data_IF_085013280343
#
_entry.id   IF_085013280343
#
_cell.length_a   1.000
_cell.length_b   1.000
_cell.length_c   1.000
_cell.angle_alpha   90.00
_cell.angle_beta   90.00
_cell.angle_gamma   90.00
#
_symmetry.space_group_name_H-M   'P 1'
#
loop_
_entity.id
_entity.type
_entity.pdbx_description
1 polymer ?
#
# COMPACT_ATOMS: atom_id res chain seq x y z
N UNK A 1 19.82 -7.87 16.37
CA UNK A 1 19.52 -9.32 15.70
C UNK A 1 17.86 -9.43 16.27
N UNK A 2 17.02 -9.72 16.06
CA UNK A 2 15.83 -10.33 15.91
C UNK A 2 15.04 -9.85 14.80
N UNK A 3 15.18 -11.15 13.82
CA UNK A 3 14.01 -10.50 12.53
C UNK A 3 12.59 -11.23 13.69
N UNK A 4 11.52 -10.57 13.96
CA UNK A 4 10.24 -11.01 14.11
C UNK A 4 9.59 -11.26 12.98
N UNK A 5 10.12 -12.59 12.70
CA UNK A 5 9.02 -13.14 11.45
C UNK A 5 7.81 -13.85 12.32
N UNK A 6 6.52 -12.41 11.75
CA UNK A 6 5.33 -12.68 11.90
C UNK A 6 4.60 -14.16 11.67
N UNK A 7 3.93 -14.86 12.91
CA UNK A 7 3.46 -15.75 12.59
C UNK A 7 2.33 -15.26 11.05
N UNK A 8 2.18 -16.14 10.29
CA UNK A 8 0.77 -15.91 9.15
C UNK A 8 -0.73 -15.77 10.07
N UNK A 9 -1.27 -14.98 10.29
CA UNK A 9 -2.68 -14.65 10.52
C UNK A 9 -3.03 -15.75 9.51
N UNK A 10 -3.53 -17.01 9.96
CA UNK A 10 -4.54 -18.14 9.50
C UNK A 10 -5.08 -18.92 10.78
N UNK A 11 -5.93 -18.64 11.52
CA UNK A 11 -6.74 -19.50 12.64
C UNK A 11 -8.13 -19.84 11.59
N UNK A 12 -8.55 -20.80 11.41
CA UNK A 12 -10.33 -21.12 10.78
C UNK A 12 -11.17 -20.55 11.50
N UNK A 13 -11.80 -19.61 11.72
CA UNK A 13 -13.61 -19.15 11.11
C UNK A 13 -13.37 -18.32 10.61
N UNK A 14 -13.78 -18.08 9.44
CA UNK A 14 -13.86 -16.71 8.22
C UNK A 14 -12.42 -16.13 8.00
N UNK A 15 -11.90 -17.07 8.17
CA UNK A 15 -10.33 -16.69 6.94
C UNK A 15 -9.71 -15.45 6.75
N UNK A 16 -8.11 -15.83 6.81
CA UNK A 16 -7.19 -14.52 6.88
C UNK A 16 -6.20 -14.12 5.89
N UNK A 17 -6.38 -12.90 5.93
CA UNK A 17 -5.35 -11.86 5.98
C UNK A 17 -4.27 -11.72 4.73
N UNK A 18 -4.28 -10.50 4.23
CA UNK A 18 -2.86 -9.76 4.43
C UNK A 18 -1.69 -9.82 3.67
N UNK A 19 -0.86 -9.35 2.97
CA UNK A 19 -0.79 -8.28 3.11
C UNK A 19 0.52 -7.47 1.28
N UNK A 20 0.76 -6.45 0.81
CA UNK A 20 0.94 -5.46 0.36
C UNK A 20 2.29 -5.56 0.01
N UNK A 21 2.74 -4.93 -1.65
CA UNK A 21 3.60 -3.64 -2.32
C UNK A 21 3.48 -3.12 -3.79
N UNK A 22 3.95 -2.00 -3.40
CA UNK A 22 3.75 -1.51 -4.51
C UNK A 22 4.17 -1.42 -5.86
N UNK A 23 3.21 -0.63 -7.32
CA UNK A 23 3.80 0.59 -8.04
C UNK A 23 4.21 0.26 -9.78
N UNK A 24 3.45 1.01 -10.19
CA UNK A 24 3.76 1.49 -11.43
C UNK A 24 3.86 1.00 -12.52
N UNK A 25 3.20 1.56 -13.44
CA UNK A 25 3.80 1.26 -15.11
C UNK A 25 3.51 2.84 -16.01
N UNK A 26 5.06 2.81 -16.58
CA UNK A 26 5.00 3.66 -17.20
C UNK A 26 4.76 3.89 -18.49
N UNK A 27 4.46 5.31 -19.19
CA UNK A 27 4.39 5.47 -20.62
C UNK A 27 5.62 5.30 -21.42
N UNK A 28 6.00 5.85 -22.69
CA UNK A 28 7.25 5.31 -23.50
C UNK A 28 7.74 6.28 -23.36
N UNK A 29 9.21 5.89 -23.84
CA UNK A 29 10.62 7.05 -24.08
C UNK A 29 9.98 7.07 -25.63
N UNK A 30 10.48 8.41 -26.19
CA UNK A 30 11.12 8.74 -27.53
C UNK A 30 12.48 9.81 -27.32
N UNK A 31 13.33 9.14 -28.74
CA UNK A 31 14.73 9.44 -28.35
C UNK A 31 15.02 10.70 -29.00
N UNK A 32 15.76 11.55 -27.96
CA UNK A 32 16.36 13.15 -28.36
C UNK A 32 17.93 12.57 -28.61
N UNK A 33 18.79 13.02 -28.97
CA UNK A 33 19.93 13.30 -29.83
C UNK A 33 20.92 14.32 -28.93
N UNK A 34 21.73 13.61 -28.27
CA UNK A 34 22.99 13.99 -27.47
C UNK A 34 23.71 15.29 -28.47
N UNK A 35 23.92 16.55 -27.83
CA UNK A 35 24.82 17.50 -28.23
C UNK A 35 25.82 18.31 -27.07
N UNK A 36 26.98 17.82 -27.20
CA UNK A 36 27.85 18.00 -26.35
C UNK A 36 28.29 19.68 -26.12
N UNK A 37 28.28 20.48 -24.89
CA UNK A 37 28.76 21.46 -24.73
C UNK A 37 28.43 22.27 -23.13
N UNK A 38 29.49 22.59 -22.19
CA UNK A 38 29.11 23.64 -21.33
C UNK A 38 30.58 23.89 -22.52
N UNK A 39 30.84 25.47 -21.55
CA UNK A 39 30.50 25.94 -20.29
C UNK A 39 29.70 27.72 -20.68
N UNK A 40 28.97 27.57 -19.65
CA UNK A 40 28.48 29.60 -19.34
C UNK A 40 28.60 29.59 -18.25
N UNK A 41 29.31 30.49 -17.63
CA UNK A 41 29.44 30.92 -16.13
C UNK A 41 28.47 32.49 -16.40
N UNK A 42 27.53 32.32 -15.88
CA UNK A 42 26.15 33.33 -15.40
C UNK A 42 26.90 34.62 -15.31
N UNK A 43 27.40 35.75 -15.36
CA UNK A 43 27.44 36.82 -14.73
C UNK A 43 25.99 37.74 -14.18
N UNK A 44 25.98 38.15 -13.24
CA UNK A 44 24.50 38.83 -12.26
C UNK A 44 23.80 39.64 -13.23
N UNK A 45 23.34 39.77 -14.60
CA UNK A 45 22.54 40.01 -16.21
C UNK A 45 21.74 40.08 -16.75
N UNK A 46 20.97 38.52 -16.46
CA UNK A 46 20.18 37.89 -16.83
C UNK A 46 18.94 37.42 -16.10
N UNK A 47 17.66 38.59 -15.93
CA UNK A 47 16.71 38.15 -14.88
C UNK A 47 15.55 38.54 -16.11
N UNK A 48 15.58 36.58 -16.45
CA UNK A 48 14.29 36.18 -17.20
C UNK A 48 13.44 37.03 -17.07
N UNK A 49 12.72 37.22 -18.28
CA UNK A 49 11.38 38.33 -18.41
C UNK A 49 9.87 37.45 -18.15
N UNK A 50 10.21 35.90 -17.57
CA UNK A 50 9.11 35.79 -17.30
C UNK A 50 8.84 36.22 -15.45
N UNK A 51 7.01 36.14 -15.31
CA UNK A 51 7.60 36.78 -13.94
C UNK A 51 8.01 35.97 -13.00
N UNK A 52 8.77 36.67 -12.10
CA UNK A 52 9.42 36.04 -10.86
C UNK A 52 8.76 35.62 -9.86
N UNK A 53 7.63 34.89 -9.69
CA UNK A 53 6.58 34.62 -8.86
C UNK A 53 6.99 33.14 -8.23
N UNK A 54 6.41 32.51 -6.63
CA UNK A 54 6.13 31.68 -6.11
C UNK A 54 5.09 30.36 -7.40
N UNK A 55 4.35 31.42 -7.82
CA UNK A 55 3.17 30.71 -8.89
C UNK A 55 4.08 30.13 -10.17
N UNK A 56 4.51 31.07 -10.61
CA UNK A 56 5.70 30.41 -11.96
C UNK A 56 6.44 29.46 -11.24
N UNK A 57 6.75 28.82 -10.82
CA UNK A 57 7.49 28.60 -10.35
C UNK A 57 6.96 27.18 -10.19
N UNK A 58 6.23 26.93 -9.57
CA UNK A 58 5.19 25.50 -9.36
C UNK A 58 4.46 25.33 -10.97
N UNK A 59 4.23 26.27 -11.40
CA UNK A 59 3.71 26.45 -12.67
C UNK A 59 4.46 25.43 -13.66
N UNK A 60 5.64 25.51 -13.87
CA UNK A 60 6.86 25.14 -14.58
C UNK A 60 6.74 23.51 -13.98
N UNK A 61 7.31 23.90 -12.80
CA UNK A 61 7.47 22.32 -11.81
C UNK A 61 6.16 21.24 -12.37
N UNK A 62 4.76 21.47 -12.19
CA UNK A 62 3.88 20.99 -12.18
C UNK A 62 4.06 20.39 -13.95
N UNK A 63 4.54 21.72 -15.15
CA UNK A 63 4.79 21.32 -16.15
C UNK A 63 5.74 20.04 -16.34
N UNK A 64 6.48 19.75 -15.36
CA UNK A 64 8.01 19.20 -15.39
C UNK A 64 8.80 19.59 -16.10
N UNK A 65 8.88 21.20 -16.17
CA UNK A 65 9.68 21.99 -17.26
C UNK A 65 10.84 22.32 -15.52
N UNK A 66 11.40 21.30 -15.14
CA UNK A 66 12.07 21.82 -14.11
C UNK A 66 13.22 22.63 -14.39
N UNK A 67 13.77 22.46 -15.29
CA UNK A 67 15.30 23.52 -15.53
C UNK A 67 14.46 25.11 -15.83
N UNK A 68 13.23 25.14 -16.06
CA UNK A 68 12.55 26.46 -15.73
C UNK A 68 12.25 26.67 -14.18
N UNK A 69 11.76 25.68 -13.83
CA UNK A 69 11.60 25.62 -12.11
C UNK A 69 12.52 26.68 -11.16
N UNK A 70 13.53 25.27 -11.84
CA UNK A 70 14.90 25.78 -10.79
C UNK A 70 15.15 27.13 -11.19
N UNK A 71 15.40 27.35 -12.02
CA UNK A 71 16.01 29.19 -12.60
C UNK A 71 15.11 29.77 -12.15
N UNK A 72 14.19 30.15 -11.94
CA UNK A 72 13.23 30.69 -11.01
C UNK A 72 13.08 30.78 -9.58
N UNK A 73 13.05 29.37 -9.62
CA UNK A 73 12.93 29.07 -8.09
C UNK A 73 14.14 29.91 -6.73
N UNK A 74 15.61 29.61 -7.54
CA UNK A 74 16.24 30.14 -7.05
C UNK A 74 16.53 31.99 -6.85
N UNK A 75 15.98 32.72 -7.59
CA UNK A 75 15.17 34.04 -7.54
C UNK A 75 14.21 34.17 -6.17
N UNK A 76 13.10 33.38 -6.57
CA UNK A 76 12.31 33.28 -6.09
C UNK A 76 12.80 32.79 -4.01
N UNK A 77 13.17 31.55 -3.87
CA UNK A 77 13.64 31.32 -2.72
C UNK A 77 14.19 32.09 -2.06
N UNK A 78 15.50 33.04 -2.83
CA UNK A 78 16.41 33.91 -2.23
C UNK A 78 15.64 35.26 -1.71
N UNK A 79 14.61 35.64 -2.01
CA UNK A 79 13.67 36.61 -2.01
C UNK A 79 13.05 35.98 -0.60
N UNK A 80 13.25 35.33 -0.08
CA UNK A 80 12.71 34.31 1.15
C UNK A 80 11.15 33.34 1.41
N UNK A 81 10.69 33.45 0.12
CA UNK A 81 9.60 32.65 0.01
C UNK A 81 9.83 31.09 0.65
N UNK A 82 9.46 31.03 1.60
CA UNK A 82 9.40 29.57 2.11
C UNK A 82 9.02 28.40 1.63
N UNK A 83 7.77 28.48 0.85
CA UNK A 83 7.04 27.58 -0.07
C UNK A 83 8.19 26.66 -1.10
N UNK A 84 9.38 27.91 -1.59
CA UNK A 84 10.07 27.74 -2.81
C UNK A 84 10.83 27.40 -2.08
N UNK A 85 11.58 27.70 -0.97
CA UNK A 85 12.41 27.30 -0.43
C UNK A 85 13.03 25.67 -0.29
N UNK A 86 11.21 25.77 0.06
CA UNK A 86 11.54 24.00 0.27
C UNK A 86 11.69 22.99 -1.23
N UNK A 87 10.28 23.92 -2.08
CA UNK A 87 10.45 22.80 -3.45
C UNK A 87 11.80 22.88 -3.86
N UNK A 88 12.90 23.76 -3.77
CA UNK A 88 14.17 23.72 -4.10
C UNK A 88 14.85 23.28 -3.70
N UNK A 89 14.96 22.99 -2.26
CA UNK A 89 15.08 21.93 -1.57
C UNK A 89 14.97 20.46 -2.01
N UNK A 90 13.79 20.17 -2.39
CA UNK A 90 13.27 18.63 -2.72
C UNK A 90 13.82 18.62 -4.32
N UNK A 91 13.71 19.66 -5.40
CA UNK A 91 14.17 19.88 -6.70
C UNK A 91 15.77 19.21 -6.54
N UNK A 92 16.18 19.63 -5.87
CA UNK A 92 18.09 19.26 -5.35
C UNK A 92 18.70 17.82 -5.04
N UNK A 93 17.79 17.67 -3.70
CA UNK A 93 17.49 16.15 -3.55
C UNK A 93 17.02 15.42 -4.30
N UNK A 94 16.21 15.52 -5.14
CA UNK A 94 15.81 14.17 -6.29
C UNK A 94 16.84 14.65 -7.74
N UNK A 95 17.60 15.76 -7.73
CA UNK A 95 18.51 15.43 -9.30
C UNK A 95 17.22 16.45 -10.25
N UNK A 96 16.07 17.18 -9.77
CA UNK A 96 15.17 17.62 -10.93
C UNK A 96 15.59 18.94 -11.43
N UNK A 97 16.19 19.37 -12.60
CA UNK A 97 16.20 19.99 -12.90
C UNK A 97 17.95 20.49 -13.06
N UNK A 98 18.47 19.64 -12.49
CA UNK A 98 20.42 19.53 -12.51
C UNK A 98 20.46 18.27 -11.73
N UNK A 99 21.90 18.24 -11.34
CA UNK A 99 22.33 17.03 -10.40
C UNK A 99 21.99 17.11 -9.32
N UNK A 100 22.11 15.87 -8.71
CA UNK A 100 21.39 15.90 -7.15
C UNK A 100 22.57 17.06 -6.18
N UNK A 101 22.17 17.50 -5.46
CA UNK A 101 22.80 18.22 -4.13
C UNK A 101 22.41 18.18 -3.33
N UNK A 102 22.57 17.65 -2.25
CA UNK A 102 22.21 17.57 -0.88
C UNK A 102 22.46 17.94 0.03
N UNK A 103 23.63 18.65 -0.40
CA UNK A 103 24.46 19.58 0.48
C UNK A 103 23.80 20.98 0.57
N UNK A 104 23.53 21.64 -0.76
CA UNK A 104 22.74 22.19 -1.03
C UNK A 104 21.08 22.52 -0.71
N UNK A 105 20.41 21.31 -0.93
CA UNK A 105 19.19 21.19 -0.71
C UNK A 105 18.80 21.50 0.89
N UNK A 106 19.52 20.64 1.81
CA UNK A 106 19.66 20.80 3.27
C UNK A 106 20.04 22.63 3.42
N UNK A 107 20.59 23.41 2.73
CA UNK A 107 20.98 24.84 3.12
C UNK A 107 19.04 25.25 2.74
N UNK A 108 18.18 25.04 1.79
CA UNK A 108 17.24 25.78 1.44
C UNK A 108 16.16 24.88 2.53
N UNK A 109 15.89 23.71 2.83
CA UNK A 109 15.60 23.42 3.84
C UNK A 109 15.45 23.81 5.19
N UNK A 110 16.82 23.95 5.55
CA UNK A 110 16.81 24.93 7.03
C UNK A 110 16.69 26.58 6.71
N UNK A 111 16.38 26.96 5.76
CA UNK A 111 15.86 28.10 5.16
C UNK A 111 14.27 27.92 5.94
N UNK A 112 13.79 27.40 4.98
CA UNK A 112 12.49 27.11 4.76
C UNK A 112 11.77 26.72 6.17
N UNK A 113 12.24 25.95 6.77
CA UNK A 113 12.24 25.12 8.04
C UNK A 113 12.11 26.44 9.47
N UNK A 114 12.88 27.38 9.22
CA UNK A 114 13.32 28.05 9.96
C UNK A 114 11.52 29.21 9.97
N UNK A 115 11.52 29.45 8.50
CA UNK A 115 10.17 29.71 8.79
C UNK A 115 9.16 29.23 9.04
N UNK A 116 9.03 28.18 9.55
CA UNK A 116 7.46 27.01 10.13
C UNK A 116 7.22 25.89 9.15
N UNK A 117 8.13 26.07 7.88
CA UNK A 117 8.00 25.11 6.80
C UNK A 117 8.01 23.84 6.96
N UNK A 118 6.75 23.13 7.33
CA UNK A 118 7.05 21.51 8.09
C UNK A 118 7.37 20.76 6.98
N UNK A 119 6.60 20.48 6.21
CA UNK A 119 7.75 19.18 4.82
C UNK A 119 9.32 19.63 4.89
N UNK A 120 9.89 20.73 4.87
CA UNK A 120 11.06 20.82 5.19
C UNK A 120 11.86 20.44 6.62
N UNK A 121 10.71 20.47 6.97
CA UNK A 121 11.52 20.04 8.64
C UNK A 121 11.01 18.16 8.43
N UNK A 122 10.34 17.76 8.12
CA UNK A 122 10.23 16.29 7.62
C UNK A 122 11.58 16.17 6.59
N UNK A 123 11.93 16.68 5.53
CA UNK A 123 12.79 16.49 5.20
C UNK A 123 14.46 16.25 5.85
N UNK A 124 14.49 16.85 6.60
CA UNK A 124 15.29 17.18 7.06
C UNK A 124 15.48 16.21 8.27
N UNK A 125 14.78 15.89 8.92
CA UNK A 125 14.15 14.46 9.90
C UNK A 125 14.39 13.25 9.05
N UNK A 126 14.41 12.99 7.13
CA UNK A 126 14.51 11.92 6.82
C UNK A 126 15.68 11.60 6.33
N UNK A 127 16.67 12.91 5.62
CA UNK A 127 18.28 13.47 5.51
C UNK A 127 19.31 13.08 6.76
N UNK A 128 18.71 13.58 7.92
CA UNK A 128 19.07 13.12 9.10
C UNK A 128 18.99 11.63 9.39
N UNK A 129 17.74 11.24 9.44
CA UNK A 129 17.74 9.75 9.75
C UNK A 129 18.59 8.81 8.51
N UNK A 130 19.14 9.07 7.46
CA UNK A 130 19.96 8.48 6.81
C UNK A 130 21.43 8.44 6.63
N UNK A 131 21.52 9.69 7.33
CA UNK A 131 22.78 10.35 7.59
C UNK A 131 23.91 11.00 6.76
N UNK A 132 22.79 11.43 5.86
CA UNK A 132 22.79 12.29 4.74
C UNK A 132 23.81 13.55 4.48
N UNK A 133 24.32 14.41 3.91
CA UNK A 133 24.56 15.74 3.78
C UNK A 133 24.92 16.07 5.10
N UNK A 134 25.65 15.67 5.98
CA UNK A 134 26.76 16.02 6.64
C UNK A 134 25.25 15.59 8.15
N UNK A 135 23.86 15.65 8.17
CA UNK A 135 23.71 15.61 9.29
C UNK A 135 23.71 14.58 10.21
N UNK A 136 23.48 14.28 11.20
CA UNK A 136 23.85 13.45 12.16
C UNK A 136 22.41 12.72 12.22
N UNK A 137 22.40 11.65 12.84
CA UNK A 137 21.01 10.65 12.36
C UNK A 137 20.64 10.87 14.13
N UNK A 138 21.50 11.14 15.11
CA UNK A 138 20.48 11.94 16.39
C UNK A 138 20.09 13.22 16.46
N UNK A 139 20.07 14.09 15.45
CA UNK A 139 19.40 15.30 15.11
C UNK A 139 17.70 15.10 14.26
N UNK A 140 17.66 13.68 13.88
CA UNK A 140 16.16 13.16 13.25
C UNK A 140 15.22 13.62 14.16
N UNK A 141 15.52 13.01 15.52
CA UNK A 141 14.60 13.33 16.86
C UNK A 141 14.17 15.03 17.21
N UNK A 142 14.82 15.41 16.27
CA UNK A 142 14.90 17.25 16.72
C UNK A 142 13.81 17.43 15.46
N UNK A 143 14.18 17.14 14.46
CA UNK A 143 13.47 17.75 13.11
C UNK A 143 12.31 17.00 13.24
N UNK A 144 12.03 16.14 13.35
CA UNK A 144 11.09 15.25 13.43
C UNK A 144 9.43 15.92 14.96
N UNK A 145 10.55 16.14 15.85
CA UNK A 145 9.73 16.25 16.92
C UNK A 145 9.39 18.13 16.68
N UNK A 146 10.12 18.82 16.07
CA UNK A 146 9.41 19.79 15.46
C UNK A 146 8.04 20.12 14.91
N UNK A 147 8.32 18.90 13.72
CA UNK A 147 7.15 18.80 13.06
C UNK A 147 6.06 18.25 13.25
N UNK A 148 6.41 17.17 14.45
CA UNK A 148 5.25 16.97 15.18
C UNK A 148 4.29 17.63 16.24
N UNK A 149 5.11 18.46 16.42
CA UNK A 149 4.81 19.77 17.50
C UNK A 149 3.73 20.82 16.91
N UNK A 150 3.79 20.83 15.32
CA UNK A 150 2.70 21.61 14.73
C UNK A 150 1.76 20.32 13.87
N UNK A 151 1.54 19.57 14.26
CA UNK A 151 0.12 18.32 14.10
C UNK A 151 0.61 17.55 12.84
N UNK A 152 1.49 17.81 12.30
CA UNK A 152 2.40 16.86 11.36
C UNK A 152 1.98 15.33 11.56
N UNK A 153 1.37 14.28 11.01
CA UNK A 153 1.15 13.18 11.23
C UNK A 153 1.84 12.17 11.03
N UNK A 154 2.67 12.37 9.35
CA UNK A 154 3.98 11.86 8.83
C UNK A 154 4.71 11.83 9.91
N UNK A 155 5.43 12.98 10.20
CA UNK A 155 5.97 13.56 10.98
C UNK A 155 5.92 12.61 12.68
N UNK A 156 5.31 12.48 13.11
CA UNK A 156 4.71 11.69 14.47
C UNK A 156 4.95 10.30 13.95
N UNK A 157 4.39 9.97 12.90
CA UNK A 157 4.87 8.35 13.00
C UNK A 157 6.39 8.03 12.43
N UNK A 158 7.16 9.12 12.58
CA UNK A 158 8.77 8.82 12.22
C UNK A 158 9.00 8.85 13.49
N UNK A 159 8.75 10.17 14.28
CA UNK A 159 8.89 10.16 15.40
C UNK A 159 8.75 8.88 16.91
N UNK A 160 7.70 8.18 15.99
CA UNK A 160 6.90 6.95 16.61
C UNK A 160 8.34 5.90 16.60
N UNK A 161 8.27 5.47 15.09
CA UNK A 161 9.56 4.28 14.89
C UNK A 161 10.63 4.61 15.52
N UNK A 162 10.97 5.69 15.11
CA UNK A 162 12.45 6.40 15.79
C UNK A 162 12.71 5.94 17.24
N UNK A 163 11.45 5.93 18.58
CA UNK A 163 11.40 5.48 19.60
C UNK A 163 11.09 3.68 19.65
N UNK A 164 10.53 3.19 18.76
CA UNK A 164 10.51 1.90 18.53
C UNK A 164 11.76 1.50 18.70
N UNK A 165 13.06 1.98 17.78
CA UNK A 165 13.91 0.79 17.19
C UNK A 165 14.96 2.02 16.80
N UNK A 166 14.59 3.08 16.35
CA UNK A 166 15.51 3.99 15.66
C UNK A 166 16.91 4.32 15.59
N UNK A 167 17.89 4.34 14.62
CA UNK A 167 19.39 4.87 14.58
C UNK A 167 19.34 6.04 15.22
N UNK A 168 20.22 6.07 16.48
CA UNK A 168 20.83 7.44 16.81
C UNK A 168 19.87 7.89 18.54
N UNK A 169 19.31 7.16 19.11
CA UNK A 169 18.29 7.66 19.70
C UNK A 169 18.71 5.98 21.02
N UNK A 170 18.27 6.21 22.21
CA UNK A 170 17.53 5.29 22.74
C UNK A 170 16.14 4.99 22.74
N UNK A 171 15.51 3.66 22.82
CA UNK A 171 14.45 3.35 22.52
C UNK A 171 13.67 3.33 23.54
N UNK A 172 11.91 4.33 23.36
CA UNK A 172 11.18 4.46 24.12
C UNK A 172 9.72 4.14 23.57
N UNK A 173 9.40 2.52 23.51
CA UNK A 173 8.00 2.36 23.56
C UNK A 173 6.79 3.13 24.32
N UNK A 174 6.93 3.74 24.66
CA UNK A 174 5.74 4.56 25.81
C UNK A 174 5.80 5.80 25.08
N UNK A 175 6.87 6.33 24.64
CA UNK A 175 7.01 7.37 23.82
C UNK A 175 6.22 7.27 22.07
N UNK A 176 7.24 6.13 21.68
CA UNK A 176 6.59 5.61 20.09
C UNK A 176 5.05 5.38 20.39
N UNK A 177 4.48 4.85 21.22
CA UNK A 177 2.77 4.65 21.31
C UNK A 177 2.37 5.96 21.48
N UNK A 178 2.86 6.90 22.27
CA UNK A 178 2.08 7.65 23.01
C UNK A 178 2.09 9.10 20.78
N UNK A 179 2.85 9.04 20.27
CA UNK A 179 2.91 9.59 19.30
C UNK A 179 1.75 9.05 18.32
N UNK A 180 2.12 7.85 18.18
CA UNK A 180 0.76 6.68 17.03
C UNK A 180 -0.44 7.52 17.21
N UNK A 181 -0.42 7.26 18.83
CA UNK A 181 -1.73 7.72 19.71
C UNK A 181 -2.64 8.88 19.27
N UNK A 182 -1.13 10.25 19.27
CA UNK A 182 -1.83 11.40 18.86
C UNK A 182 -1.89 11.61 17.36
N UNK A 183 -0.91 11.30 16.64
CA UNK A 183 -1.31 10.83 14.89
C UNK A 183 -2.69 10.52 14.46
N UNK A 184 -2.70 8.71 15.74
CA UNK A 184 -4.14 8.46 14.59
C UNK A 184 -5.79 9.32 15.42
N UNK A 185 -5.46 9.82 16.14
CA UNK A 185 -6.11 10.57 16.57
C UNK A 185 -6.35 12.43 15.85
N UNK A 186 -5.31 12.24 14.88
CA UNK A 186 -5.75 13.12 14.14
C UNK A 186 -5.91 13.48 12.23
N UNK A 187 -6.24 11.74 12.62
CA UNK A 187 -6.81 11.45 11.37
C UNK A 187 -5.58 10.00 10.12
N UNK A 188 -4.86 10.02 10.88
CA UNK A 188 -3.79 9.18 10.44
C UNK A 188 -3.91 7.78 10.06
N UNK A 189 -4.48 7.20 9.24
CA UNK A 189 -4.71 5.88 9.53
C UNK A 189 -4.20 5.25 9.49
N UNK A 190 -2.40 4.99 9.07
CA UNK A 190 -1.50 4.15 8.95
C UNK A 190 -1.29 4.34 10.81
N UNK A 191 -1.08 5.70 10.99
CA UNK A 191 -0.64 5.20 12.78
C UNK A 191 -1.80 4.77 13.57
N UNK A 192 -3.33 4.31 13.22
CA UNK A 192 -4.08 4.04 14.00
C UNK A 192 -4.28 2.21 14.04
N UNK A 193 -3.67 1.63 12.24
CA UNK A 193 -3.12 0.69 12.11
C UNK A 193 -1.79 -0.05 13.30
N UNK A 194 -1.11 0.62 12.98
CA UNK A 194 0.02 0.13 13.55
C UNK A 194 -0.29 0.12 15.07
N UNK A 195 -0.99 0.84 15.74
CA UNK A 195 -1.56 0.48 17.15
C UNK A 195 -2.59 -0.86 17.27
N UNK A 196 -3.56 -1.06 16.35
CA UNK A 196 -3.85 -2.31 15.80
C UNK A 196 -2.44 -3.30 15.95
N UNK A 197 -1.83 -3.35 15.03
CA UNK A 197 -1.44 -4.60 15.11
C UNK A 197 -0.06 -4.62 16.42
N UNK A 198 0.08 -3.33 16.99
CA UNK A 198 0.73 -3.46 18.63
C UNK A 198 0.25 -4.40 19.50
N UNK A 199 -1.24 -4.05 19.52
CA UNK A 199 -2.04 -4.33 20.27
C UNK A 199 -2.75 -5.87 20.36
N UNK A 200 -2.72 -6.30 18.61
CA UNK A 200 -3.14 -7.40 18.18
C UNK A 200 -3.24 -8.84 19.10
N UNK A 201 -1.80 -9.48 19.62
CA UNK A 201 -1.76 -10.43 20.25
C UNK A 201 -1.82 -10.47 21.71
N UNK A 202 -1.77 -9.23 22.28
CA UNK A 202 -2.26 -8.95 23.55
C UNK A 202 -3.07 -8.14 24.24
N UNK A 203 -3.98 -7.48 23.47
CA UNK A 203 -5.44 -6.89 23.93
C UNK A 203 -5.92 -6.98 22.70
N UNK A 204 -7.06 -8.00 22.26
CA UNK A 204 -7.67 -7.75 20.92
C UNK A 204 -8.81 -6.62 20.69
N UNK A 205 -9.45 -6.37 22.47
CA UNK A 205 -10.17 -6.16 21.95
C UNK A 205 -9.92 -4.13 21.90
N UNK A 206 -8.67 -3.68 22.27
CA UNK A 206 -7.93 -2.35 21.99
C UNK A 206 -7.53 -2.39 20.52
N UNK A 207 -7.27 -3.43 20.35
CA UNK A 207 -6.72 -4.35 18.75
C UNK A 207 -7.83 -3.50 17.60
N UNK A 208 -8.76 -4.08 17.75
CA UNK A 208 -10.10 -3.99 17.16
C UNK A 208 -10.69 -2.74 17.48
N UNK A 209 -10.91 -1.47 17.93
CA UNK A 209 -10.74 -0.45 18.01
C UNK A 209 -9.71 0.49 17.48
N UNK A 210 -8.60 -0.10 17.35
CA UNK A 210 -7.51 0.46 16.56
C UNK A 210 -7.25 0.58 14.87
N UNK A 211 -8.59 -0.96 14.74
CA UNK A 211 -8.70 -1.23 13.64
C UNK A 211 -9.85 -0.88 12.78
N UNK A 212 -10.76 -0.48 13.31
CA UNK A 212 -12.08 0.30 13.37
C UNK A 212 -12.12 1.76 12.72
N UNK A 213 -10.98 2.18 13.85
CA UNK A 213 -10.57 3.84 13.50
C UNK A 213 -9.95 3.82 12.16
N UNK A 214 -8.98 3.08 11.81
CA UNK A 214 -8.11 2.80 10.57
C UNK A 214 -8.87 2.93 9.70
N UNK A 215 -9.72 1.78 9.54
CA UNK A 215 -11.18 1.58 8.47
C UNK A 215 -11.96 2.67 8.06
N UNK A 216 -12.56 3.57 9.50
CA UNK A 216 -12.64 4.66 9.27
C UNK A 216 -12.30 5.58 8.68
N UNK A 217 -11.03 6.03 8.71
CA UNK A 217 -10.18 7.06 7.98
C UNK A 217 -9.95 6.33 7.02
N UNK A 218 -10.12 5.31 5.72
CA UNK A 218 -9.89 4.83 4.41
C UNK A 218 -8.84 3.73 4.75
N UNK A 219 -8.48 2.75 5.31
CA UNK A 219 -7.43 1.79 5.06
C UNK A 219 -8.28 0.52 5.24
N UNK A 220 -8.40 -0.16 4.32
CA UNK A 220 -8.81 -0.87 3.49
C UNK A 220 -8.24 -2.26 4.01
N UNK A 221 -7.30 -2.47 4.45
CA UNK A 221 -6.45 -3.96 5.46
C UNK A 221 -7.48 -4.07 6.71
N UNK A 222 -7.50 -2.48 7.24
CA UNK A 222 -8.14 -2.97 8.70
C UNK A 222 -9.38 -2.49 8.81
N UNK A 223 -10.03 -2.16 7.54
CA UNK A 223 -11.96 -2.33 7.65
C UNK A 223 -11.91 -4.23 7.40
N UNK A 224 -11.11 -4.83 6.79
CA UNK A 224 -10.93 -6.35 6.41
C UNK A 224 -10.61 -7.28 8.30
N UNK A 225 -9.66 -6.73 8.54
CA UNK A 225 -9.21 -7.63 9.56
C UNK A 225 -10.36 -6.65 11.20
N UNK A 226 -10.74 -5.86 11.11
CA UNK A 226 -12.06 -5.60 11.75
C UNK A 226 -12.89 -6.39 11.61
N UNK A 227 -13.38 -6.84 10.39
CA UNK A 227 -14.18 -7.79 10.20
C UNK A 227 -14.00 -9.19 10.63
N UNK A 228 -12.61 -9.58 9.90
CA UNK A 228 -12.10 -11.06 10.28
C UNK A 228 -12.51 -11.03 11.86
N UNK A 229 -11.78 -10.46 13.19
CA UNK A 229 -12.08 -10.02 14.15
C UNK A 229 -13.25 -10.20 14.80
N UNK A 230 -14.73 -9.86 14.27
CA UNK A 230 -15.98 -9.94 14.53
C UNK A 230 -16.37 -11.12 14.14
N UNK A 231 -15.93 -11.95 13.53
CA UNK A 231 -16.12 -13.02 12.91
C UNK A 231 -15.61 -14.03 13.85
N UNK A 232 -14.17 -14.09 14.03
CA UNK A 232 -13.89 -14.77 15.11
C UNK A 232 -13.90 -15.03 16.26
N UNK A 233 -13.99 -15.60 16.99
CA UNK A 233 -14.14 -16.45 18.55
C UNK A 233 -12.74 -15.38 19.42
N UNK A 234 -12.36 -14.14 19.29
CA UNK A 234 -11.40 -13.84 19.95
C UNK A 234 -12.29 -13.25 21.63
N UNK A 235 -11.80 -12.99 22.15
CA UNK A 235 -12.05 -12.00 23.75
C UNK A 235 -13.61 -11.18 22.93
N UNK A 236 -13.49 -10.72 21.69
CA UNK A 236 -14.76 -10.17 21.15
C UNK A 236 -16.10 -10.62 21.06
N UNK A 237 -17.11 -10.09 21.52
CA UNK A 237 -18.22 -10.73 21.47
C UNK A 237 -18.22 -10.41 19.42
N UNK A 238 -18.66 -11.78 19.34
CA UNK A 238 -19.56 -11.90 17.72
C UNK A 238 -20.25 -10.53 17.19
N UNK A 239 -20.10 -9.75 16.16
CA UNK A 239 -21.18 -8.74 15.75
C UNK A 239 -21.30 -8.74 14.42
N UNK A 240 -22.23 -10.18 13.76
CA UNK A 240 -22.16 -10.30 12.20
C UNK A 240 -22.52 -8.97 11.82
N UNK A 241 -23.57 -7.89 12.07
CA UNK A 241 -23.77 -6.68 11.72
C UNK A 241 -22.52 -5.76 11.34
N UNK A 242 -21.63 -5.48 11.91
CA UNK A 242 -20.53 -4.69 12.06
C UNK A 242 -19.34 -5.32 11.15
N UNK A 243 -19.07 -7.04 11.10
CA UNK A 243 -18.48 -7.48 10.38
C UNK A 243 -18.46 -7.58 9.18
N UNK A 244 -20.75 -7.91 8.73
CA UNK A 244 -21.09 -7.49 7.17
C UNK A 244 -20.44 -6.34 6.87
N UNK A 245 -20.47 -5.27 7.55
CA UNK A 245 -20.87 -3.38 7.09
C UNK A 245 -19.24 -3.46 6.36
N UNK A 246 -18.10 -3.98 7.22
CA UNK A 246 -16.70 -3.62 7.12
C UNK A 246 -16.08 -4.41 6.46
N UNK A 247 -16.66 -5.90 5.83
CA UNK A 247 -16.31 -6.35 5.07
C UNK A 247 -17.14 -5.82 3.36
N UNK A 248 -18.16 -5.89 3.58
CA UNK A 248 -18.76 -4.67 2.13
C UNK A 248 -17.96 -3.47 1.89
N UNK A 249 -17.26 -2.43 2.67
CA UNK A 249 -16.57 -1.42 2.48
C UNK A 249 -15.17 -1.98 2.11
N UNK A 250 -14.21 -3.08 2.49
CA UNK A 250 -13.33 -3.89 1.93
C UNK A 250 -13.55 -4.14 0.45
N UNK A 251 -14.46 -5.20 0.08
CA UNK A 251 -15.00 -5.69 -1.06
C UNK A 251 -15.32 -4.36 -2.18
N UNK A 252 -15.92 -3.68 -1.70
CA UNK A 252 -15.85 -2.72 -2.72
C UNK A 252 -15.03 -2.05 -3.02
N UNK A 253 -14.01 -1.20 -2.12
CA UNK A 253 -12.77 -0.66 -2.33
C UNK A 253 -11.66 -1.68 -2.80
N UNK A 254 -11.97 -3.04 -3.46
CA UNK A 254 -11.40 -3.70 -4.00
C UNK A 254 -10.36 -4.66 -3.56
N UNK A 255 -10.30 -4.93 -2.78
CA UNK A 255 -10.04 -6.04 -1.13
C UNK A 255 -9.99 -7.36 -1.64
N UNK A 256 -9.06 -8.28 -2.37
CA UNK A 256 -9.28 -9.45 -3.50
C UNK A 256 -10.08 -10.23 -2.36
N UNK A 257 -9.55 -10.73 -1.03
CA UNK A 257 -10.03 -11.45 0.23
C UNK A 257 -11.32 -11.10 0.78
N UNK A 258 -11.78 -9.73 0.95
CA UNK A 258 -12.68 -9.32 1.28
C UNK A 258 -14.13 -9.47 0.41
N UNK A 259 -13.96 -9.37 -0.84
CA UNK A 259 -14.73 -10.00 -2.19
C UNK A 259 -15.15 -11.50 -2.17
N UNK A 260 -14.51 -12.17 -1.78
CA UNK A 260 -14.64 -13.63 -1.83
C UNK A 260 -15.59 -13.71 -0.72
N UNK A 261 -15.15 -13.08 0.59
CA UNK A 261 -15.43 -13.50 2.00
C UNK A 261 -16.88 -12.72 1.94
N UNK A 262 -17.45 -11.56 1.44
CA UNK A 262 -18.37 -10.87 0.94
C UNK A 262 -19.55 -11.58 0.56
N UNK A 263 -19.04 -12.17 -0.67
CA UNK A 263 -19.46 -13.05 -1.67
C UNK A 263 -20.01 -14.41 -0.82
N UNK A 264 -19.24 -14.70 -0.16
CA UNK A 264 -19.98 -15.76 1.01
C UNK A 264 -21.15 -15.54 1.37
N UNK A 265 -21.04 -14.30 2.23
CA UNK A 265 -22.19 -13.46 2.46
C UNK A 265 -23.66 -13.80 2.30
N UNK A 266 -23.25 -12.94 1.00
CA UNK A 266 -24.60 -12.73 -0.05
C UNK A 266 -24.58 -14.29 -0.61
N UNK A 267 -24.11 -15.42 -0.59
CA UNK A 267 -24.14 -16.41 -1.36
C UNK A 267 -25.39 -17.27 -0.02
N UNK A 268 -25.03 -17.26 1.35
CA UNK A 268 -25.57 -17.72 2.51
C UNK A 268 -26.54 -17.00 2.73
N UNK A 269 -26.59 -15.38 2.55
CA UNK A 269 -27.94 -15.09 3.31
C UNK A 269 -27.73 -14.38 4.35
N UNK A 270 -26.47 -14.06 4.45
CA UNK A 270 -25.96 -14.37 6.60
C UNK A 270 -25.56 -12.63 6.70
N UNK A 271 -26.43 -11.82 6.96
CA UNK A 271 -26.75 -10.33 7.19
C UNK A 271 -26.54 -9.56 6.27
N UNK A 272 -26.99 -10.43 4.82
CA UNK A 272 -27.42 -9.44 3.70
C UNK A 272 -28.44 -10.66 2.91
N UNK A 273 -29.21 -9.75 2.13
CA UNK A 273 -30.19 -10.44 1.08
C UNK A 273 -29.46 -11.58 0.47
N UNK A 274 -29.91 -12.57 0.48
CA UNK A 274 -28.91 -14.03 -0.42
C UNK A 274 -29.37 -13.74 -1.77
N UNK A 275 -28.16 -13.83 -2.92
CA UNK A 275 -28.27 -13.95 -3.92
C UNK A 275 -27.22 -14.68 -4.68
N UNK A 276 -27.37 -15.95 -5.33
CA UNK A 276 -26.60 -16.72 -5.66
C UNK A 276 -25.34 -15.82 -7.25
N UNK A 277 -26.76 -15.25 -7.62
CA UNK A 277 -25.98 -14.50 -8.66
C UNK A 277 -24.81 -13.21 -8.28
N UNK A 278 -25.12 -12.41 -7.69
CA UNK A 278 -24.29 -11.20 -7.09
C UNK A 278 -23.38 -12.40 -5.79
N UNK A 279 -23.20 -12.81 -5.73
CA UNK A 279 -21.92 -14.18 -4.95
C UNK A 279 -21.20 -13.98 -6.08
N UNK A 280 -21.76 -14.85 -6.90
CA UNK A 280 -20.70 -15.20 -8.18
C UNK A 280 -20.05 -14.42 -8.51
N UNK A 281 -20.82 -12.76 -9.24
CA UNK A 281 -20.35 -11.55 -9.37
C UNK A 281 -18.90 -11.08 -8.54
N UNK A 282 -18.92 -11.24 -7.10
CA UNK A 282 -18.10 -10.99 -5.97
C UNK A 282 -17.09 -12.24 -6.31
N UNK A 283 -17.42 -13.60 -6.39
CA UNK A 283 -16.27 -14.25 -6.64
C UNK A 283 -15.17 -14.12 -7.60
N UNK A 284 -15.79 -13.58 -8.84
CA UNK A 284 -14.91 -13.38 -10.02
C UNK A 284 -14.49 -12.47 -10.05
N UNK A 285 -14.96 -11.03 -9.41
CA UNK A 285 -14.11 -10.43 -9.26
C UNK A 285 -12.35 -10.15 -8.22
N UNK A 286 -12.86 -11.39 -7.62
CA UNK A 286 -11.82 -11.68 -6.57
C UNK A 286 -10.97 -12.66 -7.17
N UNK A 287 -11.38 -13.96 -8.17
CA UNK A 287 -10.34 -14.55 -9.14
C UNK A 287 -9.67 -13.54 -9.56
N UNK A 288 -10.24 -12.54 -10.35
CA UNK A 288 -9.40 -11.52 -11.27
C UNK A 288 -8.41 -10.80 -10.43
N UNK A 289 -8.90 -10.23 -9.32
CA UNK A 289 -7.76 -9.47 -8.32
C UNK A 289 -6.63 -10.61 -7.67
N UNK A 290 -6.90 -11.91 -7.75
CA UNK A 290 -6.34 -12.40 -7.76
C UNK A 290 -5.77 -13.76 -5.93
N UNK A 291 -7.07 -13.66 -5.49
CA UNK A 291 -7.40 -13.99 -4.55
C UNK A 291 -7.47 -15.72 -4.74
N UNK A 292 -6.82 -16.88 -4.34
CA UNK A 292 -6.89 -18.31 -4.50
C UNK A 292 -8.61 -18.69 -4.04
N UNK A 293 -9.04 -18.23 -2.83
CA UNK A 293 -10.18 -18.44 -2.91
C UNK A 293 -11.46 -17.94 -3.47
N UNK A 294 -10.77 -16.51 -3.79
CA UNK A 294 -11.66 -16.23 -5.27
C UNK A 294 -12.04 -16.76 -6.31
N UNK A 295 -11.04 -17.57 -6.64
CA UNK A 295 -10.95 -18.46 -7.81
C UNK A 295 -11.09 -20.03 -7.54
N UNK A 296 -10.98 -20.56 -6.67
CA UNK A 296 -11.83 -21.47 -6.04
C UNK A 296 -13.57 -21.68 -5.97
N UNK A 297 -13.63 -20.49 -5.27
CA UNK A 297 -15.38 -20.35 -5.11
C UNK A 297 -15.85 -19.87 -6.18
N UNK A 298 -15.31 -19.59 -7.27
CA UNK A 298 -15.87 -18.86 -8.53
C UNK A 298 -15.67 -20.07 -9.42
N UNK A 299 -14.63 -20.84 -9.72
CA UNK A 299 -14.95 -22.06 -9.98
C UNK A 299 -15.85 -23.22 -10.23
N UNK A 300 -16.34 -23.59 -8.31
CA UNK A 300 -17.47 -23.86 -7.86
C UNK A 300 -18.68 -23.67 -8.25
N UNK A 301 -18.73 -22.05 -8.32
CA UNK A 301 -20.60 -21.51 -9.12
C UNK A 301 -20.21 -21.85 -10.62
N UNK A 302 -19.26 -21.81 -11.10
CA UNK A 302 -19.46 -22.31 -12.55
C UNK A 302 -19.82 -23.43 -12.75
N UNK A 303 -19.01 -24.62 -11.94
CA UNK A 303 -19.05 -25.95 -11.83
C UNK A 303 -20.47 -26.30 -11.36
N UNK A 304 -21.32 -25.67 -11.08
CA UNK A 304 -22.61 -25.55 -9.68
C UNK A 304 -23.31 -25.19 -10.97
N UNK A 305 -23.61 -23.96 -11.87
CA UNK A 305 -23.96 -23.57 -12.41
C UNK A 305 -25.39 -22.42 -11.18
N UNK A 306 -24.88 -22.26 -10.18
CA UNK A 306 -25.80 -21.45 -9.57
C UNK A 306 -25.38 -20.30 -9.55
N UNK A 307 -26.51 -19.18 -9.89
CA UNK A 307 -26.34 -17.49 -10.00
C UNK A 307 -25.42 -17.37 -11.12
N UNK A 308 -25.29 -18.16 -12.03
CA UNK A 308 -24.17 -17.99 -13.33
C UNK A 308 -24.75 -19.60 -14.07
N UNK A 309 -24.73 -19.65 -15.16
CA UNK A 309 -24.66 -20.79 -16.26
C UNK A 309 -23.40 -21.42 -16.28
N UNK A 310 -23.80 -22.47 -16.06
CA UNK A 310 -22.97 -23.85 -15.84
C UNK A 310 -21.54 -24.00 -16.44
N UNK A 311 -20.24 -24.14 -16.37
CA UNK A 311 -19.25 -23.70 -17.53
C UNK A 311 -18.32 -24.75 -16.66
N UNK A 312 -17.93 -26.02 -17.37
CA UNK A 312 -16.92 -27.09 -16.91
C UNK A 312 -15.67 -26.39 -16.99
N UNK A 313 -15.20 -25.84 -18.41
CA UNK A 313 -14.02 -25.41 -18.72
C UNK A 313 -13.59 -24.57 -18.11
N UNK A 314 -14.20 -23.24 -17.79
CA UNK A 314 -14.12 -21.70 -16.97
C UNK A 314 -13.94 -22.50 -15.29
N UNK A 315 -14.46 -23.18 -15.36
CA UNK A 315 -14.30 -23.98 -13.83
C UNK A 315 -13.31 -24.81 -13.71
N UNK A 316 -13.20 -25.94 -14.43
CA UNK A 316 -11.68 -26.12 -14.17
C UNK A 316 -10.49 -25.22 -14.54
N UNK A 317 -10.71 -24.04 -15.32
CA UNK A 317 -9.73 -23.31 -15.75
C UNK A 317 -9.17 -22.49 -14.61
N UNK A 318 -10.37 -21.84 -13.95
CA UNK A 318 -10.07 -21.14 -12.84
C UNK A 318 -9.41 -22.17 -11.24
N UNK A 319 -9.81 -23.37 -11.48
CA UNK A 319 -9.31 -23.98 -10.35
C UNK A 319 -7.84 -24.39 -10.22
N UNK A 320 -7.43 -25.06 -11.37
CA UNK A 320 -6.10 -24.66 -11.79
C UNK A 320 -5.26 -23.62 -11.60
N UNK A 321 -5.91 -22.28 -12.03
CA UNK A 321 -5.31 -21.13 -11.33
C UNK A 321 -5.23 -20.66 -10.07
N UNK A 322 -5.89 -21.72 -8.99
CA UNK A 322 -6.21 -21.59 -7.73
C UNK A 322 -4.94 -22.31 -6.82
N UNK A 323 -4.38 -23.34 -7.81
CA UNK A 323 -3.57 -24.33 -7.21
C UNK A 323 -2.12 -23.43 -7.33
N UNK A 324 -1.67 -23.33 -8.33
CA UNK A 324 -0.63 -22.23 -9.06
C UNK A 324 -0.10 -21.75 -8.23
N UNK A 325 -0.88 -20.66 -6.77
CA UNK A 325 -0.59 -20.13 -6.88
C UNK A 325 -0.56 -19.94 -5.10
N UNK A 326 -0.61 -21.63 -4.62
CA UNK A 326 -0.78 -21.70 -3.09
C UNK A 326 0.89 -22.47 -3.14
N UNK A 327 1.67 -21.57 -2.23
CA UNK A 327 2.76 -21.85 -1.48
C UNK A 327 2.49 -23.53 -0.93
N UNK A 328 3.60 -24.53 -1.38
CA UNK A 328 2.98 -25.60 -0.43
C UNK A 328 3.99 -26.37 0.62
N UNK A 329 4.13 -25.15 1.21
CA UNK A 329 5.23 -25.24 2.23
C UNK A 329 4.81 -25.08 3.61
N UNK A 330 2.44 -24.30 3.82
CA UNK A 330 2.31 -24.16 4.41
C UNK A 330 1.47 -25.74 5.27
N UNK A 331 2.21 -26.38 5.77
CA UNK A 331 1.53 -28.10 6.05
C UNK A 331 0.23 -28.16 6.74
N UNK A 332 -0.69 -27.46 6.83
CA UNK A 332 -2.22 -27.54 7.39
C UNK A 332 -3.16 -28.05 6.10
N UNK A 333 -3.96 -29.15 6.31
CA UNK A 333 -4.38 -29.28 5.61
C UNK A 333 -6.08 -28.22 5.91
N UNK A 334 -5.82 -27.66 5.46
CA UNK A 334 -7.02 -26.54 5.23
C UNK A 334 -8.69 -27.05 4.70
N UNK A 335 -9.72 -27.34 5.33
CA UNK A 335 -10.68 -28.05 4.58
C UNK A 335 -11.02 -27.38 3.10
N UNK A 336 -10.29 -25.87 2.99
CA UNK A 336 -10.20 -25.26 1.61
C UNK A 336 -9.37 -26.74 0.65
N UNK A 337 -8.57 -26.95 1.32
CA UNK A 337 -7.53 -27.99 0.35
C UNK A 337 -8.20 -29.55 -0.29
N UNK A 338 -9.29 -29.55 0.79
CA UNK A 338 -9.76 -30.83 0.17
C UNK A 338 -11.15 -30.08 -0.34
N UNK A 339 -11.82 -29.45 -0.48
CA UNK A 339 -12.73 -29.30 -1.20
C UNK A 339 -12.66 -28.65 -2.85
N UNK A 340 -11.42 -27.89 -2.74
CA UNK A 340 -10.50 -28.22 -4.26
C UNK A 340 -10.35 -29.17 -4.97
N UNK A 341 -9.80 -29.92 -3.56
CA UNK A 341 -9.47 -31.64 -4.48
C UNK A 341 -10.03 -32.64 -4.57
N UNK A 342 -11.33 -32.26 -3.97
CA UNK A 342 -12.72 -33.08 -4.60
C UNK A 342 -13.79 -32.24 -5.62
N UNK A 343 -13.41 -31.27 -5.82
CA UNK A 343 -14.24 -30.57 -6.95
C UNK A 343 -13.31 -30.66 -8.10
N UNK A 344 -11.93 -30.63 -7.98
CA UNK A 344 -10.85 -31.37 -9.21
C UNK A 344 -11.48 -33.02 -9.79
N UNK A 345 -11.36 -33.69 -8.63
CA UNK A 345 -11.72 -34.82 -8.86
C UNK A 345 -12.58 -35.18 -9.65
N UNK A 346 -13.87 -34.43 -8.86
CA UNK A 346 -15.35 -34.37 -9.84
C UNK A 346 -15.50 -33.75 -11.12
N UNK A 347 -14.84 -32.76 -11.84
CA UNK A 347 -14.35 -32.17 -12.67
C UNK A 347 -13.73 -33.65 -13.80
N UNK A 348 -12.30 -34.27 -12.99
CA UNK A 348 -12.00 -34.88 -14.08
C UNK A 348 -12.75 -36.38 -14.15
N UNK A 349 -13.42 -36.84 -13.38
CA UNK A 349 -14.11 -38.02 -13.21
C UNK A 349 -15.74 -37.63 -14.60
N UNK A 350 -15.92 -36.88 -14.36
CA UNK A 350 -16.99 -36.79 -15.01
C UNK A 350 -17.53 -35.38 -16.14
N UNK A 351 -16.14 -35.08 -16.36
CA UNK A 351 -16.28 -34.16 -17.97
C UNK A 351 -15.59 -34.33 -18.83
N UNK A 352 -16.18 -34.30 -19.82
CA UNK A 352 -15.24 -34.60 -21.14
C UNK A 352 -13.79 -34.47 -21.17
N UNK A 353 -13.26 -35.10 -21.41
CA UNK A 353 -11.50 -35.01 -21.26
C UNK A 353 -11.17 -33.79 -22.52
N UNK A 354 -11.69 -33.36 -23.69
CA UNK A 354 -11.36 -32.48 -24.40
C UNK A 354 -11.72 -30.90 -23.61
N UNK A 355 -12.88 -30.85 -22.78
CA UNK A 355 -12.90 -29.61 -22.46
C UNK A 355 -11.63 -29.26 -20.87
N UNK A 356 -11.17 -30.51 -20.71
CA UNK A 356 -10.61 -30.47 -19.23
C UNK A 356 -8.68 -29.87 -20.07
N UNK A 357 -8.82 -30.50 -21.24
CA UNK A 357 -7.38 -30.76 -21.64
C UNK A 357 -7.68 -29.07 -22.54
N UNK A 358 -8.58 -28.38 -22.93
CA UNK A 358 -8.37 -27.00 -23.39
C UNK A 358 -8.32 -25.90 -22.53
N UNK A 359 -8.64 -26.23 -20.83
CA UNK A 359 -8.72 -25.39 -20.07
C UNK A 359 -7.10 -25.23 -19.52
N UNK A 360 -6.62 -26.58 -19.33
CA UNK A 360 -4.89 -27.15 -19.10
C UNK A 360 -3.95 -26.07 -20.39
N UNK A 361 -4.31 -26.05 -21.35
CA UNK A 361 -3.82 -25.34 -22.21
C UNK A 361 -3.83 -24.22 -22.53
N UNK A 362 -4.66 -23.82 -21.85
CA UNK A 362 -5.27 -22.23 -21.62
C UNK A 362 -4.32 -21.67 -20.38
N UNK A 363 -4.30 -22.11 -19.44
CA UNK A 363 -3.03 -22.10 -18.24
C UNK A 363 -1.31 -22.32 -18.37
N UNK A 364 -1.36 -23.18 -19.11
CA UNK A 364 -0.31 -23.68 -19.45
C UNK A 364 0.60 -22.49 -20.57
N UNK A 365 -0.34 -21.96 -21.18
CA UNK A 365 0.13 -20.84 -21.99
C UNK A 365 0.20 -19.68 -21.63
N UNK A 366 -0.91 -19.35 -20.63
CA UNK A 366 -0.81 -18.13 -19.89
C UNK A 366 0.74 -17.65 -18.86
N UNK A 367 0.96 -19.05 -18.11
CA UNK A 367 2.07 -19.13 -17.27
C UNK A 367 3.49 -19.15 -18.22
N UNK A 368 3.92 -19.64 -19.05
CA UNK A 368 4.78 -19.43 -20.32
C UNK A 368 4.76 -17.60 -20.79
N UNK A 369 3.95 -16.81 -20.80
CA UNK A 369 4.06 -15.67 -21.23
C UNK A 369 4.70 -14.63 -19.64
N UNK A 370 4.14 -15.06 -18.60
CA UNK A 370 4.11 -14.60 -17.50
C UNK A 370 5.69 -14.74 -17.02
N UNK A 371 6.09 -16.14 -17.34
CA UNK A 371 7.40 -16.54 -17.09
C UNK A 371 8.51 -15.40 -18.12
N UNK A 372 8.25 -15.29 -19.49
CA UNK A 372 9.17 -14.03 -19.97
C UNK A 372 9.64 -12.83 -19.81
N UNK A 373 8.54 -12.23 -18.58
CA UNK A 373 8.87 -10.87 -18.27
C UNK A 373 9.81 -11.08 -16.97
N UNK A 374 10.20 -12.12 -16.35
CA UNK A 374 10.45 -12.11 -15.21
C UNK A 374 12.91 -12.14 -15.68
N UNK A 375 12.58 -12.51 -16.84
CA UNK A 375 14.58 -12.60 -17.53
C UNK A 375 14.74 -11.43 -18.53
N UNK A 376 14.47 -9.90 -17.38
CA UNK A 376 15.29 -9.13 -18.29
C UNK A 376 16.69 -9.15 -18.15
N UNK A 377 17.67 -8.42 -19.23
CA UNK A 377 19.46 -8.69 -19.14
C UNK A 377 20.18 -7.81 -17.96
#
# INVERSE_FOLDING_TARGET
MGSSTRPGIRAGAALGLVCTLLAATALPAQPVIAQTSSPFSVTQQDKPTSTLTPQAVLEAYDAKDYITAMVIGKFVASDGDANTQALLGYMLEHGQGGDVDITEAISWYKKAAAQGQTDAMVALGELALAGQGGLSRTGALSWFTKAAKVDRTDAMLALARLYDGGKGILPNPAEARSWRIKAANLGDAQAARELGDDSFDTNSVEALKWYEKAAALGDIDSAYIAAIMYAENYEIKPNNARMTELLAQAAQAGHPAAMADYGLLVYQGNGVERSAEQAALWFEKSAHAGDPEGRFLYAYTLAKGDGIAQDFEEAYYWLLRAESDTPTTLGTSSDYDKDRTELKRRLEDNVASEILTRARKRVASENLFSGQNTTGP
#
